data_IF_712302856423
#
_entry.id   IF_712302856423
#
_cell.length_a   1.000
_cell.length_b   1.000
_cell.length_c   1.000
_cell.angle_alpha   90.00
_cell.angle_beta   90.00
_cell.angle_gamma   90.00
#
_symmetry.space_group_name_H-M   'P 1'
#
loop_
_entity.id
_entity.type
_entity.pdbx_description
1 polymer ?
#
# COMPACT_ATOMS: atom_id res chain seq x y z
N UNK A 1 -17.43 -11.02 17.74
CA UNK A 1 -16.95 -9.54 17.59
C UNK A 1 -16.51 -9.50 16.18
N UNK A 2 -16.64 -8.45 15.50
CA UNK A 2 -16.18 -7.99 14.16
C UNK A 2 -14.68 -8.12 13.99
N UNK A 3 -13.79 -8.89 13.03
CA UNK A 3 -12.57 -8.30 12.62
C UNK A 3 -12.63 -7.23 11.72
N UNK A 4 -11.67 -6.08 12.41
CA UNK A 4 -11.09 -5.00 11.28
C UNK A 4 -10.01 -5.21 10.08
N UNK A 5 -9.94 -5.02 9.16
CA UNK A 5 -9.23 -5.07 8.25
C UNK A 5 -9.10 -3.18 7.74
N UNK A 6 -7.32 -3.38 8.13
CA UNK A 6 -7.20 -1.51 7.19
C UNK A 6 -6.49 -2.42 6.14
N UNK A 7 -6.49 -1.24 4.92
CA UNK A 7 -5.62 -1.32 4.30
C UNK A 7 -4.36 -0.45 3.97
N UNK A 8 -2.72 -0.59 3.71
CA UNK A 8 -1.79 0.66 3.33
C UNK A 8 -1.69 0.43 2.17
N UNK A 9 -1.36 1.42 1.80
CA UNK A 9 -0.59 2.28 0.22
C UNK A 9 0.87 3.04 0.85
N UNK A 10 1.85 2.20 1.02
CA UNK A 10 3.46 2.86 1.40
C UNK A 10 3.18 3.48 -0.14
N UNK A 11 4.11 4.34 -0.21
CA UNK A 11 5.09 5.42 -1.20
C UNK A 11 5.85 4.53 -1.66
N UNK A 12 6.36 4.37 -2.96
CA UNK A 12 7.53 3.58 -3.26
C UNK A 12 8.52 3.91 -2.77
N UNK A 13 9.53 3.20 -2.35
CA UNK A 13 10.66 3.07 -1.59
C UNK A 13 10.67 2.52 -0.21
N UNK A 14 11.84 2.03 0.19
CA UNK A 14 12.11 1.36 1.22
C UNK A 14 11.88 1.99 2.54
N UNK A 15 12.03 3.14 2.41
CA UNK A 15 11.94 3.76 4.17
C UNK A 15 10.54 4.02 4.39
N UNK A 16 9.91 4.23 2.85
CA UNK A 16 8.12 4.28 3.79
C UNK A 16 7.62 3.06 3.52
N UNK A 17 7.95 2.32 3.08
CA UNK A 17 7.21 0.63 3.66
C UNK A 17 7.77 0.32 5.13
N UNK A 18 8.72 0.44 5.68
CA UNK A 18 9.48 0.84 7.03
C UNK A 18 8.50 1.17 7.76
N UNK A 19 8.12 2.46 7.57
CA UNK A 19 7.82 3.11 8.32
C UNK A 19 6.43 2.91 8.69
N UNK A 20 5.49 2.48 7.52
CA UNK A 20 4.23 1.93 7.42
C UNK A 20 4.19 0.69 8.10
N UNK A 21 5.16 -0.10 7.61
CA UNK A 21 5.18 -1.46 8.71
C UNK A 21 5.38 -1.58 10.11
N UNK A 22 6.14 -0.52 10.87
CA UNK A 22 6.11 -0.13 12.13
C UNK A 22 4.98 0.34 12.72
N UNK A 23 4.26 1.46 11.90
CA UNK A 23 2.95 1.62 12.47
C UNK A 23 1.71 0.79 12.62
N UNK A 24 1.60 -0.47 11.42
CA UNK A 24 0.68 -1.44 11.34
C UNK A 24 0.89 -2.14 12.78
N UNK A 25 2.51 -2.96 13.29
CA UNK A 25 2.98 -3.56 14.39
C UNK A 25 2.20 -2.97 15.35
N UNK A 26 2.32 -1.26 15.09
CA UNK A 26 1.67 -1.01 16.56
C UNK A 26 0.15 -1.07 16.66
N UNK A 27 -0.71 -0.85 15.63
CA UNK A 27 -2.15 -0.85 15.33
C UNK A 27 -2.37 -2.59 16.12
N UNK A 28 -1.46 -3.30 15.43
CA UNK A 28 -1.79 -5.14 15.82
C UNK A 28 -2.04 -5.27 17.31
N UNK A 29 -0.70 -4.96 17.76
CA UNK A 29 0.09 -5.11 18.96
C UNK A 29 -1.51 -4.35 20.29
N UNK A 30 -2.29 -3.31 19.23
CA UNK A 30 -2.87 -2.72 20.67
C UNK A 30 -4.34 -3.49 20.22
N UNK A 31 -5.26 -4.20 19.38
CA UNK A 31 -6.20 -5.06 19.06
C UNK A 31 -6.32 -6.15 18.24
N UNK A 32 -6.42 -7.39 18.81
CA UNK A 32 -5.89 -8.19 18.12
C UNK A 32 -7.32 -8.83 17.47
N UNK A 33 -7.64 -7.95 17.15
CA UNK A 33 -9.16 -7.89 16.06
C UNK A 33 -8.66 -7.43 14.86
N UNK A 34 -7.77 -6.41 14.83
CA UNK A 34 -7.38 -5.55 13.74
C UNK A 34 -6.28 -6.79 12.74
N UNK A 35 -6.61 -6.77 11.32
CA UNK A 35 -5.20 -7.14 10.51
C UNK A 35 -5.08 -6.02 9.25
N UNK A 36 -4.18 -6.54 9.17
CA UNK A 36 -3.69 -5.24 7.73
C UNK A 36 -3.02 -6.02 6.44
N UNK A 37 -3.93 -5.30 5.56
CA UNK A 37 -3.52 -5.49 4.24
C UNK A 37 -2.23 -4.93 3.93
N UNK A 38 -1.45 -4.78 3.07
CA UNK A 38 0.26 -3.73 2.73
C UNK A 38 -0.13 -4.26 1.13
N UNK A 39 -0.41 -2.94 0.70
CA UNK A 39 -0.55 -3.15 -0.80
C UNK A 39 0.93 -2.89 -1.61
N UNK A 40 1.78 -3.35 -1.82
CA UNK A 40 3.03 -3.49 -2.22
C UNK A 40 3.00 -2.82 -3.70
N UNK A 41 4.17 -1.77 -3.94
CA UNK A 41 3.94 -1.38 -5.42
C UNK A 41 5.73 -1.95 -5.83
N UNK A 42 5.43 -2.79 -7.11
CA UNK A 42 7.10 -2.85 -7.61
C UNK A 42 7.92 -1.46 -7.66
N UNK A 43 8.95 -1.50 -6.67
CA UNK A 43 9.36 0.12 -6.82
C UNK A 43 10.33 0.06 -8.10
N UNK A 44 10.44 0.92 -8.51
CA UNK A 44 11.75 1.09 -9.77
C UNK A 44 12.78 1.31 -9.25
N UNK A 45 13.53 1.56 -7.67
CA UNK A 45 14.44 1.28 -7.09
C UNK A 45 15.02 0.50 -6.61
N UNK A 46 14.62 -1.11 -6.92
CA UNK A 46 15.04 -1.73 -5.95
C UNK A 46 13.99 -2.88 -5.72
N UNK A 47 14.34 -4.20 -5.57
CA UNK A 47 13.10 -5.38 -4.58
C UNK A 47 13.33 -4.86 -3.15
N UNK A 48 12.46 -4.78 -2.53
CA UNK A 48 11.80 -5.15 -1.19
C UNK A 48 11.72 -6.04 -0.48
N UNK A 49 11.80 -7.13 -1.20
CA UNK A 49 11.96 -9.02 -0.63
C UNK A 49 12.46 -9.34 0.20
N UNK A 50 13.67 -8.73 -0.04
CA UNK A 50 14.55 -9.10 1.70
C UNK A 50 13.62 -8.71 3.09
N UNK A 51 13.33 -7.43 2.81
CA UNK A 51 12.33 -6.66 3.94
C UNK A 51 10.79 -7.73 4.08
N UNK A 52 10.10 -7.59 3.28
CA UNK A 52 9.00 -8.37 3.29
C UNK A 52 8.10 -9.91 3.23
N UNK A 53 9.46 -10.36 3.05
CA UNK A 53 9.36 -12.11 3.28
C UNK A 53 9.55 -12.42 4.64
N UNK A 54 11.02 -11.90 5.53
CA UNK A 54 10.84 -11.66 7.17
C UNK A 54 9.47 -11.06 7.93
N UNK A 55 9.01 -10.06 7.53
CA UNK A 55 7.58 -9.66 7.38
C UNK A 55 6.68 -10.09 7.63
N UNK A 56 6.34 -11.00 6.44
CA UNK A 56 5.10 -11.54 6.90
C UNK A 56 5.36 -13.10 7.05
N UNK A 57 6.55 -13.74 7.39
CA UNK A 57 6.55 -14.86 8.34
C UNK A 57 6.65 -14.46 9.53
N UNK A 58 7.03 -13.00 10.50
CA UNK A 58 7.14 -13.19 11.75
C UNK A 58 5.48 -12.18 12.31
N UNK A 59 4.55 -11.96 11.41
CA UNK A 59 3.52 -11.20 11.62
C UNK A 59 1.99 -11.82 10.51
N UNK A 60 1.70 -12.69 11.05
CA UNK A 60 0.60 -13.23 10.40
C UNK A 60 -0.49 -12.42 9.76
N UNK A 61 -1.02 -11.83 10.84
CA UNK A 61 -2.21 -10.68 10.56
C UNK A 61 -1.68 -9.38 9.32
N UNK A 62 -0.01 -9.62 8.97
CA UNK A 62 0.16 -8.52 7.99
C UNK A 62 0.12 -9.40 6.61
N UNK A 63 -1.06 -8.66 5.69
CA UNK A 63 -0.69 -9.58 4.41
C UNK A 63 -0.35 -8.78 3.47
N UNK A 64 0.42 -9.31 2.72
CA UNK A 64 0.83 -8.11 1.53
C UNK A 64 0.64 -8.78 0.48
N UNK A 65 -0.05 -7.60 -0.43
CA UNK A 65 -0.68 -7.52 -1.59
C UNK A 65 0.38 -7.37 -2.80
N UNK A 66 0.92 -7.52 -3.65
CA UNK A 66 1.98 -7.17 -4.85
C UNK A 66 0.89 -6.35 -5.70
N UNK A 67 1.15 -5.31 -5.97
CA UNK A 67 -0.24 -4.79 -6.99
C UNK A 67 0.62 -5.04 -8.59
N UNK A 68 0.27 -5.26 -9.76
CA UNK A 68 0.17 -5.44 -10.76
C UNK A 68 1.69 -4.50 -11.81
N UNK A 69 2.46 -4.95 -12.07
CA UNK A 69 3.41 -4.18 -12.45
C UNK A 69 2.85 -2.83 -13.76
N UNK A 70 3.29 -1.46 -13.70
CA UNK A 70 3.01 -0.29 -14.39
C UNK A 70 4.05 -0.46 -15.24
N UNK A 71 3.80 0.32 -16.87
CA UNK A 71 4.94 0.51 -17.52
C UNK A 71 5.34 1.79 -16.85
N UNK A 72 6.61 2.02 -16.34
CA UNK A 72 7.74 2.80 -15.57
C UNK A 72 7.53 4.29 -16.49
N UNK A 73 8.03 5.55 -16.28
CA UNK A 73 8.26 6.43 -16.50
C UNK A 73 9.54 6.48 -17.76
N UNK A 74 9.49 7.79 -18.45
CA UNK A 74 10.96 7.79 -19.44
C UNK A 74 12.00 7.67 -18.24
N UNK A 75 12.98 7.36 -18.43
CA UNK A 75 14.44 7.17 -17.82
C UNK A 75 14.90 8.46 -17.92
N UNK A 76 14.31 9.85 -18.92
CA UNK A 76 15.11 10.79 -19.25
C UNK A 76 14.44 11.62 -18.07
N UNK A 77 13.19 11.54 -17.70
CA UNK A 77 12.43 12.02 -16.55
C UNK A 77 13.17 11.43 -15.23
N UNK A 78 13.46 10.80 -14.75
CA UNK A 78 14.41 9.84 -13.78
C UNK A 78 15.58 11.36 -13.34
N UNK A 79 16.57 11.26 -14.38
CA UNK A 79 17.58 12.11 -14.75
C UNK A 79 17.19 13.91 -14.42
N UNK A 80 16.21 14.26 -15.00
CA UNK A 80 15.62 15.46 -14.83
C UNK A 80 14.79 15.85 -13.62
N UNK A 81 14.31 14.91 -13.07
CA UNK A 81 13.46 15.09 -11.59
C UNK A 81 13.01 13.63 -11.22
N UNK A 82 13.58 13.48 -10.21
CA UNK A 82 12.91 11.78 -9.62
C UNK A 82 12.12 12.07 -8.55
N UNK A 83 11.22 13.40 -8.33
CA UNK A 83 9.94 13.81 -8.07
C UNK A 83 9.12 13.54 -9.77
N UNK A 84 9.31 14.26 -10.50
CA UNK A 84 8.55 13.79 -10.96
C UNK A 84 8.48 12.67 -11.90
N UNK A 85 9.13 11.76 -11.94
CA UNK A 85 8.75 10.39 -11.92
C UNK A 85 8.33 9.76 -10.90
N UNK A 86 8.77 9.57 -9.87
CA UNK A 86 7.94 8.93 -9.17
C UNK A 86 6.47 9.66 -8.87
N UNK A 87 5.74 10.90 -9.17
CA UNK A 87 4.66 10.75 -9.45
C UNK A 87 4.20 10.59 -10.60
N UNK A 88 4.80 10.51 -11.76
CA UNK A 88 4.22 9.65 -12.79
C UNK A 88 4.06 8.14 -12.46
N UNK A 89 5.07 7.49 -11.88
CA UNK A 89 4.90 6.34 -11.60
C UNK A 89 3.54 5.72 -10.46
N UNK A 90 3.36 6.33 -9.56
CA UNK A 90 2.21 7.01 -8.62
C UNK A 90 0.84 6.68 -9.36
N UNK A 91 0.82 7.69 -10.32
CA UNK A 91 -0.54 7.96 -11.04
C UNK A 91 -0.79 6.81 -12.14
N UNK A 92 0.55 6.04 -12.46
CA UNK A 92 -0.03 5.01 -13.41
C UNK A 92 -0.44 3.68 -12.95
N UNK A 93 0.03 3.71 -11.07
CA UNK A 93 -0.63 2.95 -10.50
C UNK A 93 -1.47 2.74 -10.10
N UNK A 94 -2.46 4.11 -9.82
CA UNK A 94 -3.94 4.03 -8.98
C UNK A 94 -4.86 3.37 -9.99
N UNK A 95 -4.92 3.07 -11.12
CA UNK A 95 -5.94 1.87 -11.57
C UNK A 95 -5.97 1.03 -10.70
N UNK A 96 -4.33 0.31 -10.74
CA UNK A 96 -4.50 -0.73 -10.45
C UNK A 96 -4.63 -0.79 -8.69
N UNK A 97 -4.51 0.20 -7.99
CA UNK A 97 -4.87 0.19 -6.45
C UNK A 97 -6.01 -0.07 -6.61
N UNK A 98 -6.80 1.11 -7.25
CA UNK A 98 -8.25 0.71 -7.12
C UNK A 98 -8.76 -0.35 -7.41
N UNK A 99 -8.51 -0.91 -8.54
CA UNK A 99 -9.23 -2.38 -8.60
C UNK A 99 -8.68 -3.72 -7.77
N UNK A 100 -7.38 -3.69 -6.75
CA UNK A 100 -7.11 -4.29 -5.92
C UNK A 100 -7.98 -4.44 -4.38
N UNK A 101 -8.27 -2.75 -4.30
CA UNK A 101 -8.67 -2.55 -2.98
C UNK A 101 -9.82 -2.82 -3.46
N UNK A 102 -10.81 -2.98 -4.35
CA UNK A 102 -12.18 -3.31 -4.84
C UNK A 102 -12.45 -4.77 -4.75
N UNK A 103 -11.30 -5.41 -5.01
CA UNK A 103 -11.06 -6.84 -5.46
C UNK A 103 -11.28 -7.26 -4.30
N UNK A 104 -10.43 -7.02 -3.07
CA UNK A 104 -9.80 -7.31 -1.59
C UNK A 104 -11.65 -7.44 -1.11
N UNK A 105 -11.83 -5.50 -0.52
CA UNK A 105 -13.73 -5.58 -0.39
C UNK A 105 -14.66 -6.30 -1.00
N UNK A 106 -14.76 -6.63 -2.05
CA UNK A 106 -15.54 -7.55 -2.44
C UNK A 106 -15.50 -9.29 -1.73
N UNK A 107 -14.37 -9.55 -2.14
CA UNK A 107 -13.81 -11.09 -1.08
C UNK A 107 -14.23 -10.77 0.23
N UNK A 108 -13.58 -9.54 0.57
CA UNK A 108 -14.46 -9.50 2.21
C UNK A 108 -15.80 -9.61 2.56
N UNK A 109 -16.63 -9.36 1.56
CA UNK A 109 -18.36 -8.59 2.41
C UNK A 109 -18.55 -10.01 1.37
N UNK A 110 -17.93 -10.70 0.53
CA UNK A 110 -18.56 -12.74 0.30
C UNK A 110 -18.45 -13.31 1.65
N UNK A 111 -17.27 -13.12 2.37
CA UNK A 111 -16.79 -14.02 3.06
C UNK A 111 -17.31 -13.89 4.85
N UNK A 112 -18.16 -12.69 5.24
CA UNK A 112 -19.29 -12.24 6.29
C UNK A 112 -17.66 -12.31 7.22
N UNK A 113 -16.47 -12.07 7.32
CA UNK A 113 -15.22 -12.43 8.11
C UNK A 113 -14.59 -11.20 8.60
N UNK A 114 -14.56 -10.31 7.88
CA UNK A 114 -14.08 -9.11 8.51
C UNK A 114 -14.40 -7.65 7.15
N UNK A 115 -14.41 -6.35 7.76
CA UNK A 115 -14.81 -5.64 7.89
C UNK A 115 -13.74 -4.15 7.00
N UNK A 116 -13.75 -4.20 6.16
CA UNK A 116 -12.88 -2.99 5.59
C UNK A 116 -12.77 -1.26 6.58
N UNK A 117 -12.45 -1.04 7.19
CA UNK A 117 -12.80 0.15 8.11
C UNK A 117 -12.10 1.39 7.58
N UNK A 118 -10.77 1.15 6.81
CA UNK A 118 -10.12 2.12 5.60
C UNK A 118 -8.93 1.69 5.17
N UNK A 119 -8.63 2.95 4.13
CA UNK A 119 -7.49 2.76 3.77
C UNK A 119 -6.67 4.27 3.98
N UNK A 120 -5.32 4.27 4.24
CA UNK A 120 -3.97 5.14 4.35
C UNK A 120 -2.93 4.85 3.41
N UNK A 121 -2.93 6.18 2.48
CA UNK A 121 -1.32 6.73 2.04
C UNK A 121 -0.63 7.46 2.73
N UNK A 122 0.69 7.08 2.55
CA UNK A 122 1.48 7.15 3.23
C UNK A 122 1.66 8.58 2.68
N UNK A 123 1.78 9.28 3.45
CA UNK A 123 2.49 11.14 3.18
C UNK A 123 4.29 11.40 3.19
N UNK A 124 4.85 12.05 1.95
CA UNK A 124 5.79 12.62 2.18
C UNK A 124 6.11 14.14 2.83
N UNK A 125 7.20 14.39 3.09
CA UNK A 125 7.48 15.97 4.10
C UNK A 125 7.06 17.03 3.46
N UNK A 126 6.96 16.83 1.58
CA UNK A 126 5.98 17.82 1.10
C UNK A 126 4.76 18.29 1.08
N UNK A 127 4.04 18.04 1.80
CA UNK A 127 2.67 18.83 2.49
C UNK A 127 2.20 18.80 0.65
N UNK A 128 2.24 18.52 -0.03
CA UNK A 128 1.14 18.00 -1.49
C UNK A 128 0.41 16.98 -1.31
N UNK A 129 -0.77 17.35 -1.13
CA UNK A 129 -1.84 16.49 -1.02
C UNK A 129 -1.91 15.72 -2.12
N UNK A 130 -1.30 14.43 -2.32
CA UNK A 130 -1.92 13.46 -3.02
C UNK A 130 -2.87 13.20 -3.03
N UNK A 131 -4.07 13.95 -3.15
CA UNK A 131 -5.58 13.92 -2.96
C UNK A 131 -6.33 13.09 -3.98
N UNK A 132 -5.27 11.63 -4.27
CA UNK A 132 -6.30 10.66 -4.61
C UNK A 132 -7.87 10.42 -4.15
N UNK A 133 -7.99 11.03 -5.44
CA UNK A 133 -9.94 11.35 -5.29
C UNK A 133 -10.45 9.87 -5.75
N UNK A 134 -10.03 9.25 -4.92
CA UNK A 134 -11.26 7.94 -4.61
C UNK A 134 -12.40 7.85 -4.03
N UNK A 135 -13.08 9.17 -4.84
CA UNK A 135 -14.66 9.17 -4.64
C UNK A 135 -15.10 7.86 -5.18
N UNK A 136 -16.02 7.49 -4.18
CA UNK A 136 -17.13 6.08 -5.11
C UNK A 136 -17.50 6.81 -5.82
N UNK A 137 -18.00 6.66 -7.23
CA UNK A 137 -18.75 6.77 -8.49
C UNK A 137 -19.47 5.63 -8.30
#
# INVERSE_FOLDING_TARGET
MEKAELIFIPLPGIGHLVSTVELAKRLLHRDERISVTLLSMKSPFGSVDAYTKPLTASEPRIRLVDLPPVTHPSPDLFIKSLEAYIYSFIEAQIPQVRKTVTDIVSSCSVSGSSRVVGYRFDMDRTGQRLKVRIQNS
#
